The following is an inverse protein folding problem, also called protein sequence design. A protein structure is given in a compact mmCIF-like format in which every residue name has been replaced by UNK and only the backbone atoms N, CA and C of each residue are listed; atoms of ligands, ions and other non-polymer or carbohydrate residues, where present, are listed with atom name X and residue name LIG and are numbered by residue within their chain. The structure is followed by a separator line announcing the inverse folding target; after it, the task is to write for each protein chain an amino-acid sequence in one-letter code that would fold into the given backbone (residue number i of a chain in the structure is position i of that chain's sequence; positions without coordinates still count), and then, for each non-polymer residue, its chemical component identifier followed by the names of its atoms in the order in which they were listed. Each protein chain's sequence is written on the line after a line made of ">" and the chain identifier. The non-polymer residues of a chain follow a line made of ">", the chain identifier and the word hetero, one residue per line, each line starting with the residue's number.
data_IF_195774556916
#
_entry.id   IF_195774556916
#
_cell.length_a   1.000
_cell.length_b   1.000
_cell.length_c   1.000
_cell.angle_alpha   90.00
_cell.angle_beta   90.00
_cell.angle_gamma   90.00
#
_symmetry.space_group_name_H-M   'P 1'
#
loop_
_entity.id
_entity.type
_entity.pdbx_description
1 polymer ?
#
# COMPACT_ATOMS: atom_id res chain seq x y z
N UNK A 1 -34.86 -7.39 -0.62
CA UNK A 1 -34.29 -5.87 -1.30
C UNK A 1 -35.13 -5.24 0.37
N UNK A 2 -34.94 -4.95 1.60
CA UNK A 2 -34.88 -4.40 2.49
C UNK A 2 -33.91 -4.45 3.44
N UNK A 3 -32.81 -3.25 2.86
CA UNK A 3 -32.07 -2.71 3.38
C UNK A 3 -31.35 -0.99 3.45
N UNK A 4 -32.19 -0.41 4.02
CA UNK A 4 -31.68 1.70 3.56
C UNK A 4 -30.69 1.73 3.35
N UNK A 5 -30.07 2.33 2.89
CA UNK A 5 -29.10 2.72 2.58
C UNK A 5 -29.46 3.90 1.54
N UNK A 6 -28.66 5.02 1.48
CA UNK A 6 -28.91 6.52 0.57
C UNK A 6 -27.75 6.42 -0.45
N UNK A 7 -28.41 7.23 -1.63
CA UNK A 7 -27.57 8.12 -2.58
C UNK A 7 -27.08 9.13 -2.21
N UNK A 8 -25.73 9.51 -1.72
CA UNK A 8 -25.48 10.83 -1.22
C UNK A 8 -24.70 11.74 -2.20
N UNK A 9 -24.30 11.24 -3.15
CA UNK A 9 -23.76 12.35 -4.20
C UNK A 9 -24.00 11.24 -5.92
N UNK A 10 -24.38 11.94 -6.56
CA UNK A 10 -24.26 11.61 -8.38
C UNK A 10 -24.31 12.57 -9.36
N UNK A 11 -23.50 11.69 -10.22
CA UNK A 11 -23.38 13.22 -11.29
C UNK A 11 -23.49 12.06 -12.90
N UNK A 12 -24.28 12.77 -13.41
CA UNK A 12 -24.22 12.06 -14.82
C UNK A 12 -23.50 12.45 -16.09
N UNK A 13 -23.15 11.57 -16.83
CA UNK A 13 -22.05 11.21 -17.24
C UNK A 13 -22.20 11.21 -19.20
N UNK A 14 -23.70 10.32 -19.25
CA UNK A 14 -24.52 11.02 -20.13
C UNK A 14 -25.94 10.60 -20.33
N UNK A 15 -26.75 10.49 -21.52
CA UNK A 15 -28.02 10.56 -21.02
C UNK A 15 -28.00 8.51 -21.15
N UNK A 16 -27.03 8.13 -20.86
CA UNK A 16 -27.00 6.37 -21.05
C UNK A 16 -27.16 6.26 -19.37
N UNK A 17 -25.81 6.81 -18.95
CA UNK A 17 -25.51 6.33 -17.59
C UNK A 17 -25.28 7.66 -16.34
N UNK A 18 -25.36 7.37 -15.32
CA UNK A 18 -25.20 8.22 -14.08
C UNK A 18 -24.23 6.99 -13.29
N UNK A 19 -23.25 7.95 -12.64
CA UNK A 19 -22.53 7.74 -11.50
C UNK A 19 -23.07 8.15 -10.04
N UNK A 20 -23.41 6.75 -9.05
CA UNK A 20 -23.81 7.90 -7.70
C UNK A 20 -22.65 6.83 -6.90
N UNK A 21 -22.73 7.41 -5.23
CA UNK A 21 -22.26 7.15 -4.53
C UNK A 21 -23.30 6.63 -3.53
N UNK A 22 -23.35 5.14 -3.00
CA UNK A 22 -24.36 4.46 -2.19
C UNK A 22 -24.11 4.51 -0.79
N UNK A 23 -24.24 4.91 0.17
CA UNK A 23 -23.75 4.67 1.61
C UNK A 23 -24.84 3.77 2.45
N UNK A 24 -24.49 2.94 3.67
CA UNK A 24 -25.59 3.05 4.97
C UNK A 24 -25.00 3.54 5.77
N UNK A 25 -23.70 4.07 6.02
CA UNK A 25 -23.30 5.16 7.27
C UNK A 25 -21.55 3.69 7.27
N UNK A 26 -21.69 3.48 5.85
CA UNK A 26 -20.37 2.78 5.65
C UNK A 26 -19.65 2.72 4.75
N UNK A 27 -18.71 2.41 4.69
CA UNK A 27 -17.40 2.82 3.24
C UNK A 27 -18.39 2.46 1.93
N UNK A 28 -18.37 3.73 1.41
CA UNK A 28 -18.83 4.05 -0.04
C UNK A 28 -19.18 2.61 -1.04
N UNK A 29 -20.15 3.08 -1.85
CA UNK A 29 -20.36 1.98 -3.04
C UNK A 29 -20.63 2.81 -3.93
N UNK A 30 -20.02 2.43 -5.05
CA UNK A 30 -20.18 2.86 -6.47
C UNK A 30 -21.20 2.13 -7.15
N UNK A 31 -22.26 3.67 -7.52
CA UNK A 31 -23.84 2.59 -8.06
C UNK A 31 -23.62 3.39 -9.39
N UNK A 32 -23.28 2.33 -10.71
CA UNK A 32 -23.76 2.61 -12.18
C UNK A 32 -25.47 2.84 -12.34
N UNK A 33 -25.72 3.72 -12.65
CA UNK A 33 -27.29 3.68 -12.63
C UNK A 33 -27.72 3.85 -14.31
N UNK A 34 -27.69 2.78 -15.11
CA UNK A 34 -28.32 2.74 -16.31
C UNK A 34 -29.82 3.40 -16.31
N UNK A 35 -29.73 4.38 -17.01
CA UNK A 35 -30.79 5.41 -17.83
C UNK A 35 -31.63 5.06 -18.14
N UNK A 36 -31.33 4.00 -19.56
CA UNK A 36 -32.02 3.34 -20.52
C UNK A 36 -33.64 2.59 -19.76
N UNK A 37 -32.81 1.50 -18.99
CA UNK A 37 -33.15 0.47 -18.87
C UNK A 37 -33.73 0.45 -16.79
N UNK A 38 -33.17 2.04 -16.45
CA UNK A 38 -33.84 2.66 -14.94
C UNK A 38 -32.88 1.42 -13.65
N UNK A 39 -32.18 0.93 -14.32
CA UNK A 39 -31.44 -0.64 -13.43
C UNK A 39 -30.36 -0.12 -13.33
N UNK A 40 -29.77 -0.46 -11.45
CA UNK A 40 -28.89 0.07 -10.65
C UNK A 40 -27.91 -0.89 -11.16
N UNK A 41 -26.67 -1.10 -10.81
CA UNK A 41 -25.44 -2.09 -10.41
C UNK A 41 -24.74 -1.76 -9.02
N UNK A 42 -24.45 -1.72 -8.57
CA UNK A 42 -23.46 -1.55 -6.75
C UNK A 42 -21.79 -2.34 -7.12
N UNK A 43 -21.42 -1.83 -7.42
CA UNK A 43 -19.84 -1.88 -7.35
C UNK A 43 -18.84 -1.21 -5.98
N UNK A 44 -18.03 -2.18 -5.77
CA UNK A 44 -16.93 -1.47 -5.21
C UNK A 44 -16.04 -0.74 -5.72
N UNK A 45 -15.41 0.78 -5.16
CA UNK A 45 -14.66 1.47 -5.30
C UNK A 45 -13.51 1.17 -6.53
N UNK A 46 -12.26 -0.32 -5.57
CA UNK A 46 -11.68 -1.24 -6.66
C UNK A 46 -12.07 -1.46 -7.85
N UNK A 47 -13.11 -1.42 -8.53
CA UNK A 47 -13.31 -1.96 -9.89
C UNK A 47 -12.62 -1.55 -10.81
N UNK A 48 -12.43 0.12 -10.36
CA UNK A 48 -12.07 1.26 -11.19
C UNK A 48 -10.47 1.39 -11.12
N UNK A 49 -9.50 0.18 -9.86
CA UNK A 49 -8.35 0.14 -10.00
C UNK A 49 -8.06 -0.23 -11.48
N UNK A 50 -8.28 -1.14 -12.43
CA UNK A 50 -8.05 -1.78 -13.59
C UNK A 50 -8.40 -0.96 -14.64
N UNK A 51 -7.44 -0.30 -15.02
CA UNK A 51 -7.74 0.73 -16.32
C UNK A 51 -8.29 0.37 -17.77
N UNK A 52 -7.63 -0.93 -17.81
CA UNK A 52 -7.93 -1.74 -18.83
C UNK A 52 -8.91 -2.27 -19.33
N UNK A 53 -10.22 -2.33 -18.03
CA UNK A 53 -11.54 -2.84 -17.84
C UNK A 53 -12.70 -1.84 -18.85
N UNK A 54 -13.42 -2.24 -19.12
CA UNK A 54 -14.47 -1.57 -20.08
C UNK A 54 -15.65 -2.16 -19.65
N UNK A 55 -16.70 -0.35 -19.23
CA UNK A 55 -18.21 -0.96 -18.82
C UNK A 55 -19.00 -1.34 -19.67
N UNK A 56 -19.90 -2.21 -20.05
CA UNK A 56 -20.66 -2.45 -21.32
C UNK A 56 -22.33 -2.09 -20.59
N UNK A 57 -23.01 -1.25 -21.05
CA UNK A 57 -24.29 -0.99 -20.77
C UNK A 57 -25.36 -1.15 -21.77
N UNK A 58 -26.29 -1.51 -21.39
CA UNK A 58 -27.40 -2.38 -22.38
C UNK A 58 -27.75 -0.79 -22.61
N UNK A 59 -28.34 -0.25 -24.08
CA UNK A 59 -29.09 0.58 -24.83
C UNK A 59 -30.56 0.75 -24.50
N UNK A 60 -31.38 1.20 -25.27
CA UNK A 60 -32.85 1.46 -25.20
C UNK A 60 -33.02 -0.05 -26.21
N UNK A 61 -32.78 -0.31 -27.07
CA UNK A 61 -32.91 -1.33 -28.26
C UNK A 61 -32.96 -2.61 -27.81
N UNK A 62 -32.96 -3.80 -28.28
CA UNK A 62 -32.09 -5.18 -27.99
C UNK A 62 -30.86 -5.18 -28.54
N UNK A 63 -30.02 -5.25 -28.41
CA UNK A 63 -28.84 -5.24 -29.35
C UNK A 63 -27.99 -4.62 -29.13
N UNK A 64 -28.47 -3.06 -28.67
CA UNK A 64 -27.84 -2.15 -28.48
C UNK A 64 -27.18 -1.79 -27.50
N UNK A 65 -25.26 -1.46 -27.30
CA UNK A 65 -24.81 -1.23 -26.07
C UNK A 65 -23.72 -0.03 -26.30
N UNK A 66 -23.62 0.90 -25.70
CA UNK A 66 -22.63 1.62 -25.11
C UNK A 66 -21.44 1.11 -24.43
N UNK A 67 -20.33 1.35 -24.39
CA UNK A 67 -18.94 0.47 -23.86
C UNK A 67 -17.96 1.85 -23.38
N UNK A 68 -17.75 2.16 -22.12
CA UNK A 68 -16.95 3.16 -21.45
C UNK A 68 -15.99 2.34 -21.15
N UNK A 69 -14.78 3.14 -20.75
CA UNK A 69 -13.19 2.96 -19.76
C UNK A 69 -13.61 3.85 -19.26
N UNK A 70 -12.53 3.54 -18.41
CA UNK A 70 -12.43 4.27 -17.10
C UNK A 70 -12.25 5.55 -17.20
N UNK A 71 -10.99 6.01 -17.96
CA UNK A 71 -10.75 6.96 -17.71
C UNK A 71 -11.99 8.65 -17.54
N UNK A 72 -13.18 7.68 -18.38
CA UNK A 72 -14.20 8.61 -18.92
C UNK A 72 -14.73 9.08 -17.66
N UNK A 73 -14.63 8.00 -16.89
CA UNK A 73 -15.22 8.41 -15.13
C UNK A 73 -14.60 9.49 -14.49
N UNK A 74 -13.51 9.21 -14.67
CA UNK A 74 -12.52 9.98 -13.41
C UNK A 74 -12.80 11.37 -12.87
N UNK A 75 -13.26 12.23 -13.72
CA UNK A 75 -13.87 13.88 -13.09
C UNK A 75 -14.99 13.39 -12.52
N UNK A 76 -15.99 13.17 -13.06
CA UNK A 76 -17.41 12.15 -11.81
C UNK A 76 -17.00 12.00 -11.17
N UNK A 77 -16.12 10.97 -10.98
CA UNK A 77 -15.91 10.26 -9.26
C UNK A 77 -15.05 11.30 -8.71
N UNK A 78 -14.11 11.98 -9.36
CA UNK A 78 -13.71 13.23 -8.15
C UNK A 78 -14.66 13.93 -7.98
N UNK A 79 -16.08 14.18 -8.30
CA UNK A 79 -16.55 15.74 -7.97
C UNK A 79 -17.69 14.25 -6.81
N UNK A 80 -18.21 13.58 -7.42
CA UNK A 80 -19.15 12.86 -6.36
C UNK A 80 -18.62 12.15 -5.28
N UNK A 81 -16.77 12.03 -5.03
CA UNK A 81 -16.94 11.54 -3.95
C UNK A 81 -16.25 12.87 -3.29
N UNK A 82 -15.66 14.11 -3.56
CA UNK A 82 -15.29 15.17 -3.25
C UNK A 82 -16.82 15.95 -2.31
N UNK A 83 -17.90 15.54 -2.48
CA UNK A 83 -19.22 15.66 -2.33
C UNK A 83 -19.62 14.83 -1.29
N UNK A 84 -19.47 13.23 -1.61
CA UNK A 84 -19.47 12.39 -0.46
C UNK A 84 -18.82 12.61 0.71
N UNK A 85 -17.38 13.19 0.77
CA UNK A 85 -16.58 13.62 1.81
C UNK A 85 -16.95 14.51 2.83
N UNK A 86 -17.78 16.06 1.87
CA UNK A 86 -18.36 16.36 3.24
C UNK A 86 -19.71 16.37 3.70
N UNK A 87 -20.21 15.42 2.89
CA UNK A 87 -21.49 14.64 3.40
C UNK A 87 -20.89 13.97 4.85
N UNK A 88 -20.28 13.13 4.80
CA UNK A 88 -20.65 12.30 5.52
C UNK A 88 -19.66 11.83 7.49
N UNK A 89 -19.00 13.17 7.50
CA UNK A 89 -17.97 13.57 8.18
C UNK A 89 -16.60 12.73 8.07
N UNK A 90 -16.39 12.72 6.78
CA UNK A 90 -15.14 11.47 6.38
C UNK A 90 -13.93 12.24 6.86
N UNK A 91 -13.53 13.30 6.50
CA UNK A 91 -12.43 14.53 7.53
C UNK A 91 -12.25 14.09 9.02
N UNK A 92 -12.78 14.03 10.19
CA UNK A 92 -12.64 13.49 11.24
C UNK A 92 -11.79 11.96 11.18
N UNK A 93 -12.78 11.08 10.40
CA UNK A 93 -12.25 9.86 9.86
C UNK A 93 -11.20 9.78 9.32
N UNK A 94 -10.63 10.26 8.49
CA UNK A 94 -9.50 10.40 7.50
C UNK A 94 -8.18 10.64 8.52
N UNK A 95 -8.61 11.46 8.87
CA UNK A 95 -7.18 12.24 9.89
C UNK A 95 -7.10 11.23 11.20
N UNK A 96 -7.70 10.86 11.79
CA UNK A 96 -7.68 9.65 12.87
C UNK A 96 -7.38 8.66 12.25
N UNK A 97 -7.36 7.79 10.77
CA UNK A 97 -7.27 7.04 10.32
C UNK A 97 -6.07 7.29 10.02
N UNK A 98 -5.29 8.30 9.41
CA UNK A 98 -3.98 8.75 8.85
C UNK A 98 -2.85 8.90 10.27
N UNK A 99 -3.35 9.25 11.29
CA UNK A 99 -2.55 9.51 12.66
C UNK A 99 -2.33 7.97 13.09
N UNK A 100 -3.28 7.11 12.90
CA UNK A 100 -3.25 5.79 13.88
C UNK A 100 -2.14 5.23 12.56
N UNK A 101 -2.75 5.15 11.19
CA UNK A 101 -1.55 4.39 10.52
C UNK A 101 0.32 5.05 10.50
N UNK A 102 0.16 6.22 10.62
CA UNK A 102 1.43 6.61 11.10
C UNK A 102 1.92 6.50 12.21
N UNK A 103 1.37 6.12 12.83
CA UNK A 103 1.88 5.12 14.65
C UNK A 103 2.25 4.01 13.97
N UNK A 104 1.46 3.74 13.33
CA UNK A 104 1.51 1.95 13.29
C UNK A 104 2.66 1.92 12.13
N UNK A 105 3.18 2.58 11.23
CA UNK A 105 4.52 2.38 10.55
C UNK A 105 5.34 2.60 11.17
N UNK A 106 5.62 3.70 12.34
CA UNK A 106 6.79 4.41 12.97
C UNK A 106 6.34 3.38 14.29
N UNK A 107 6.30 2.30 14.23
CA UNK A 107 6.35 1.04 15.92
C UNK A 107 8.38 1.08 15.69
N UNK A 108 8.82 1.37 16.45
CA UNK A 108 10.78 0.87 16.95
C UNK A 108 10.54 -0.39 17.04
N UNK A 109 11.23 -1.63 16.39
CA UNK A 109 11.76 -2.79 16.93
C UNK A 109 12.79 -2.50 17.66
N UNK A 110 12.72 -3.18 19.17
CA UNK A 110 13.56 -2.87 20.43
C UNK A 110 14.70 -4.72 20.01
N UNK A 111 15.98 -3.69 19.89
CA UNK A 111 17.27 -4.65 19.92
C UNK A 111 17.94 -4.51 21.01
N UNK A 112 18.18 -5.59 21.93
CA UNK A 112 19.23 -5.08 23.20
C UNK A 112 20.51 -5.78 23.03
N UNK A 113 20.19 -7.06 22.36
CA UNK A 113 21.27 -8.00 21.91
C UNK A 113 22.13 -7.61 20.95
N UNK A 114 23.61 -7.21 20.96
CA UNK A 114 24.34 -6.94 19.33
C UNK A 114 24.39 -8.04 18.47
N UNK A 115 24.46 -9.61 19.24
CA UNK A 115 24.52 -10.71 18.27
C UNK A 115 22.61 -10.49 17.50
N UNK A 116 21.76 -10.14 18.20
CA UNK A 116 20.59 -10.04 17.17
C UNK A 116 20.72 -9.15 16.35
N UNK A 117 21.06 -7.64 16.61
CA UNK A 117 21.28 -6.81 15.72
C UNK A 117 22.16 -7.27 14.14
N UNK A 118 23.23 -8.06 14.21
CA UNK A 118 24.08 -8.32 13.31
C UNK A 118 22.96 -9.65 12.81
N UNK A 119 22.07 -10.27 13.28
CA UNK A 119 20.99 -11.29 12.41
C UNK A 119 19.63 -11.09 12.86
N UNK A 120 19.02 -9.81 12.34
CA UNK A 120 17.72 -9.19 12.35
C UNK A 120 16.61 -10.45 11.81
N UNK A 121 15.40 -10.70 12.47
CA UNK A 121 13.98 -11.68 12.42
C UNK A 121 13.98 -11.06 11.19
N UNK A 122 13.57 -11.23 10.02
CA UNK A 122 12.82 -11.30 9.13
C UNK A 122 11.52 -10.00 9.15
N UNK A 123 10.94 -10.65 10.37
CA UNK A 123 9.82 -9.79 11.35
C UNK A 123 9.92 -8.60 12.05
N UNK A 124 11.55 -8.34 12.43
CA UNK A 124 12.52 -6.71 12.75
C UNK A 124 12.52 -6.07 11.38
N UNK A 125 13.06 -6.58 10.02
CA UNK A 125 13.25 -6.92 9.07
C UNK A 125 12.27 -5.49 8.39
N UNK A 126 10.94 -5.85 9.05
CA UNK A 126 9.99 -5.42 8.34
C UNK A 126 9.80 -3.66 9.20
N UNK A 127 10.04 -3.65 10.33
CA UNK A 127 10.23 -2.17 10.63
C UNK A 127 10.92 -1.19 9.91
N UNK A 128 10.42 0.19 9.98
CA UNK A 128 11.09 1.21 9.75
C UNK A 128 12.22 1.70 10.64
N UNK A 129 11.81 1.25 11.66
CA UNK A 129 13.02 1.72 13.15
C UNK A 129 13.19 1.14 13.94
N UNK A 130 15.00 0.67 14.39
CA UNK A 130 15.44 0.12 15.59
C UNK A 130 15.39 1.27 16.95
N UNK A 131 15.16 0.70 17.83
CA UNK A 131 15.43 1.08 19.06
C UNK A 131 16.56 -0.13 19.36
N UNK A 132 17.89 0.67 19.20
CA UNK A 132 19.14 0.37 19.40
C UNK A 132 19.53 0.48 20.80
N UNK A 133 19.25 -0.66 21.73
CA UNK A 133 19.33 -0.58 22.88
C UNK A 133 21.04 -1.79 23.29
N UNK A 134 21.92 -1.84 22.55
CA UNK A 134 23.20 -2.92 22.71
C UNK A 134 23.92 -2.62 23.34
N UNK A 135 24.22 -1.44 23.65
CA UNK A 135 25.34 -0.36 24.45
C UNK A 135 25.30 -1.12 26.03
N UNK A 136 26.43 -0.53 26.36
CA UNK A 136 26.79 -0.65 27.63
C UNK A 136 25.48 -1.11 28.99
N UNK A 137 24.79 0.34 28.74
CA UNK A 137 23.28 0.71 29.61
C UNK A 137 22.23 0.48 28.56
N UNK A 138 21.83 -0.60 28.85
CA UNK A 138 20.58 -1.20 28.44
C UNK A 138 19.04 -0.11 28.33
N UNK A 139 19.39 0.50 29.30
CA UNK A 139 18.22 2.09 29.27
C UNK A 139 18.75 3.13 28.58
N UNK A 140 19.54 3.16 27.94
CA UNK A 140 19.97 4.12 26.59
C UNK A 140 20.54 3.77 25.52
N UNK A 141 20.20 4.50 24.09
CA UNK A 141 20.19 3.85 23.14
C UNK A 141 19.90 5.18 22.00
N UNK A 142 19.83 4.33 21.17
CA UNK A 142 19.09 5.14 19.64
C UNK A 142 18.20 4.66 19.31
N UNK A 143 17.20 5.41 18.31
CA UNK A 143 16.49 5.12 17.44
C UNK A 143 17.42 5.56 15.94
N UNK A 144 16.97 4.24 15.39
CA UNK A 144 18.13 3.97 14.52
C UNK A 144 17.17 3.64 12.76
N UNK A 145 17.60 4.45 12.09
CA UNK A 145 16.47 4.95 10.76
C UNK A 145 16.94 3.11 9.93
N UNK A 146 16.01 2.16 9.80
CA UNK A 146 15.86 1.34 9.22
C UNK A 146 15.73 1.52 7.69
N UNK A 147 16.04 1.96 6.99
CA UNK A 147 16.03 2.97 5.80
C UNK A 147 16.86 3.74 5.03
N UNK A 148 17.11 3.99 3.99
CA UNK A 148 18.13 4.49 3.22
C UNK A 148 17.64 5.97 3.56
N UNK A 149 18.60 6.69 3.64
CA UNK A 149 18.71 8.18 4.27
C UNK A 149 18.94 9.20 3.01
N UNK A 150 18.26 9.73 2.49
CA UNK A 150 18.63 10.66 1.38
C UNK A 150 19.17 11.92 1.85
N UNK A 151 19.98 12.45 0.82
CA UNK A 151 20.34 14.04 1.24
C UNK A 151 19.94 15.24 2.17
N UNK A 152 18.60 15.13 1.75
CA UNK A 152 17.55 15.91 2.42
C UNK A 152 16.63 15.46 3.81
N UNK A 153 16.86 14.56 3.83
CA UNK A 153 15.97 13.67 5.04
C UNK A 153 17.41 13.46 6.29
N UNK A 154 18.93 13.47 5.62
CA UNK A 154 19.85 13.38 6.29
C UNK A 154 20.28 14.82 6.82
N UNK A 155 20.07 15.96 6.98
CA UNK A 155 19.69 17.07 7.38
C UNK A 155 18.54 17.03 8.51
N UNK A 156 17.38 16.57 7.85
CA UNK A 156 16.88 16.54 8.78
C UNK A 156 16.78 16.05 10.16
N UNK A 157 17.25 14.61 10.14
CA UNK A 157 17.88 14.17 10.99
C UNK A 157 19.52 14.35 11.76
N UNK A 158 19.89 15.08 11.90
CA UNK A 158 21.17 15.68 11.52
C UNK A 158 21.67 15.54 13.04
N UNK A 159 21.09 15.05 14.18
CA UNK A 159 21.69 15.05 15.25
C UNK A 159 20.95 13.08 15.92
N UNK A 160 21.71 12.78 17.17
CA UNK A 160 21.29 11.28 17.18
C UNK A 160 19.91 11.41 18.00
N UNK A 161 19.06 10.94 17.43
CA UNK A 161 17.79 9.83 17.96
C UNK A 161 17.83 9.31 19.30
N UNK A 162 18.48 10.01 20.17
CA UNK A 162 18.61 9.12 21.87
C UNK A 162 17.61 8.59 22.70
N UNK A 163 18.09 7.69 22.85
CA UNK A 163 16.52 7.13 23.79
C UNK A 163 17.02 6.89 25.27
N UNK A 164 16.52 7.39 26.32
CA UNK A 164 17.02 7.36 27.62
C UNK A 164 16.08 6.77 28.40
N UNK A 165 16.23 6.51 30.13
CA UNK A 165 15.39 5.70 30.51
C UNK A 165 14.44 4.77 29.86
N UNK A 166 15.00 4.06 29.10
CA UNK A 166 14.10 2.78 28.45
C UNK A 166 12.61 3.92 27.28
N UNK A 167 12.99 4.73 27.15
CA UNK A 167 11.96 5.31 26.03
C UNK A 167 11.84 4.99 24.88
N UNK A 168 11.87 3.84 24.70
CA UNK A 168 12.16 3.38 23.57
C UNK A 168 10.11 2.86 22.60
N UNK A 169 8.93 3.66 23.22
CA UNK A 169 7.98 3.63 22.29
C UNK A 169 7.90 4.23 20.99
N UNK A 170 6.61 3.84 20.22
CA UNK A 170 6.23 4.81 19.12
C UNK A 170 5.96 6.34 19.76
N UNK A 171 5.51 6.22 20.58
CA UNK A 171 5.38 8.32 21.26
C UNK A 171 6.30 8.56 21.69
N UNK A 172 7.70 8.12 22.09
CA UNK A 172 9.18 8.47 22.41
C UNK A 172 9.96 8.71 21.08
N UNK A 173 9.49 7.87 19.69
CA UNK A 173 10.33 8.52 18.69
C UNK A 173 9.12 9.64 18.00
N UNK A 174 7.92 9.54 18.07
CA UNK A 174 7.52 10.89 18.05
C UNK A 174 8.08 11.78 18.58
N UNK A 175 8.22 11.63 19.86
CA UNK A 175 8.60 13.22 20.80
C UNK A 175 9.80 13.59 20.42
N UNK A 176 10.28 13.13 19.40
CA UNK A 176 11.75 13.70 18.88
C UNK A 176 11.49 14.29 17.83
N UNK A 177 10.27 14.55 17.01
CA UNK A 177 10.10 15.33 16.11
C UNK A 177 10.98 14.57 14.74
N UNK A 178 11.04 13.55 14.90
CA UNK A 178 11.94 12.97 13.51
C UNK A 178 11.33 12.75 12.36
N UNK A 179 9.93 12.19 12.78
CA UNK A 179 8.92 11.81 11.58
C UNK A 179 8.15 12.71 10.74
N UNK A 180 8.17 13.96 11.81
CA UNK A 180 8.07 14.89 11.40
C UNK A 180 8.79 15.91 10.20
N UNK A 181 9.84 15.82 10.84
CA UNK A 181 11.16 16.61 10.00
C UNK A 181 11.20 15.64 8.78
N UNK A 182 11.35 14.27 8.74
CA UNK A 182 11.35 13.43 7.31
C UNK A 182 9.78 14.10 6.64
N UNK A 183 8.85 14.04 7.23
CA UNK A 183 7.23 14.53 6.17
C UNK A 183 7.41 15.86 5.56
N UNK A 184 8.60 16.95 6.32
CA UNK A 184 8.89 18.17 5.73
C UNK A 184 10.14 18.02 4.70
N UNK A 185 10.83 17.46 4.67
CA UNK A 185 12.31 17.28 3.86
C UNK A 185 11.64 16.72 2.87
N UNK A 186 11.21 14.97 2.62
CA UNK A 186 10.54 14.69 1.49
C UNK A 186 8.93 13.80 1.96
N UNK A 187 8.16 14.82 1.27
CA UNK A 187 6.09 14.47 1.85
C UNK A 187 5.93 13.86 1.06
N UNK A 188 6.68 13.42 -0.57
CA UNK A 188 6.68 12.40 -1.64
C UNK A 188 6.80 11.14 -1.07
N UNK A 189 7.52 10.98 -0.27
CA UNK A 189 7.71 9.33 0.52
C UNK A 189 7.23 9.30 1.92
N UNK A 190 7.38 10.66 3.17
CA UNK A 190 6.94 10.42 4.17
C UNK A 190 5.53 10.02 4.26
N UNK A 191 5.06 11.52 3.60
CA UNK A 191 3.35 12.05 3.91
C UNK A 191 2.42 11.62 2.83
N UNK A 192 2.56 11.83 1.36
CA UNK A 192 1.71 11.78 0.70
C UNK A 192 1.38 10.11 0.73
N UNK A 193 2.32 9.05 0.83
CA UNK A 193 1.91 7.54 0.56
C UNK A 193 1.00 7.25 1.58
N UNK A 194 0.81 7.69 2.75
CA UNK A 194 -0.04 7.20 3.69
C UNK A 194 -1.31 7.98 3.62
N UNK A 195 -1.23 9.39 3.57
CA UNK A 195 -2.52 9.95 3.04
C UNK A 195 -3.05 9.52 2.28
N UNK A 196 -2.40 9.15 0.81
CA UNK A 196 -3.28 8.26 -0.01
C UNK A 196 -4.06 7.25 0.35
N UNK A 197 -2.70 6.59 0.78
CA UNK A 197 -3.76 5.07 1.46
C UNK A 197 -4.65 5.07 2.13
N UNK A 198 -4.50 5.90 3.01
CA UNK A 198 -5.51 6.22 4.47
C UNK A 198 -6.91 6.50 3.72
N UNK A 199 -6.83 7.84 2.56
CA UNK A 199 -7.91 8.20 2.06
C UNK A 199 -8.28 6.69 1.26
N UNK A 200 -7.97 6.37 0.51
CA UNK A 200 -8.01 5.09 -0.61
C UNK A 200 -9.14 4.22 -0.01
N UNK A 201 -8.37 3.37 1.38
CA UNK A 201 -9.08 2.42 2.36
C UNK A 201 -9.87 3.17 2.73
N UNK A 202 -10.46 4.25 3.24
CA UNK A 202 -11.02 4.41 4.08
C UNK A 202 -13.06 5.17 2.48
N UNK A 203 -12.43 5.15 1.33
CA UNK A 203 -13.08 4.78 0.51
C UNK A 203 -13.55 3.64 -0.16
N UNK A 204 -13.08 2.65 0.18
CA UNK A 204 -13.49 1.46 -0.11
C UNK A 204 -12.78 0.90 -1.36
N UNK A 205 -11.52 1.89 -1.65
CA UNK A 205 -10.34 1.24 -2.70
C UNK A 205 -9.51 -0.41 -1.99
N UNK A 206 -9.67 -1.05 -2.99
CA UNK A 206 -8.57 -2.53 -2.56
C UNK A 206 -7.41 -2.04 -1.41
N UNK A 207 -7.12 -3.21 -0.95
CA UNK A 207 -5.89 -3.03 -0.19
C UNK A 207 -4.65 -3.49 -0.83
N UNK A 208 -4.06 -2.74 -1.95
CA UNK A 208 -2.96 -3.29 -2.89
C UNK A 208 -3.84 -4.94 -4.10
N UNK A 209 -4.90 -4.34 -4.14
CA UNK A 209 -5.70 -5.58 -5.33
C UNK A 209 -5.94 -7.14 -4.04
N UNK A 210 -6.42 -6.84 -2.73
CA UNK A 210 -7.09 -7.10 -1.98
C UNK A 210 -7.92 -6.68 -1.47
N UNK A 211 -9.62 -7.18 -1.19
CA UNK A 211 -9.97 -7.08 -0.59
C UNK A 211 -10.08 -6.68 0.79
N UNK A 212 -10.44 -5.56 0.96
CA UNK A 212 -10.46 -4.94 2.65
C UNK A 212 -11.48 -4.77 3.04
N UNK A 213 -12.52 -5.38 2.44
CA UNK A 213 -14.01 -4.47 2.73
C UNK A 213 -14.58 -4.49 3.74
N UNK A 214 -14.18 -5.88 4.68
CA UNK A 214 -14.39 -6.19 6.00
C UNK A 214 -13.46 -4.69 7.56
N UNK A 215 -12.85 -5.04 6.97
CA UNK A 215 -11.52 -3.67 7.69
C UNK A 215 -11.90 -1.89 7.49
N UNK A 216 -12.08 -1.98 6.39
CA UNK A 216 -13.01 -0.51 6.16
C UNK A 216 -14.20 -0.44 6.37
N UNK A 217 -15.38 -1.27 7.08
CA UNK A 217 -16.43 -1.28 7.68
C UNK A 217 -16.61 -1.01 9.15
N UNK A 218 -15.06 -1.71 9.59
CA UNK A 218 -14.87 -1.85 10.99
C UNK A 218 -14.69 -0.05 11.23
N UNK A 219 -13.68 0.05 10.21
CA UNK A 219 -13.22 1.52 10.16
C UNK A 219 -14.52 3.08 10.72
N UNK A 220 -15.57 2.15 9.88
CA UNK A 220 -16.57 3.42 9.54
C UNK A 220 -17.49 3.09 10.63
N UNK A 221 -17.81 1.63 11.21
CA UNK A 221 -18.32 1.40 12.26
C UNK A 221 -18.10 2.12 13.30
N UNK A 222 -16.83 1.79 13.99
CA UNK A 222 -16.26 2.32 15.27
C UNK A 222 -16.62 0.82 15.79
N UNK A 223 -15.99 1.02 16.75
CA UNK A 223 -16.14 -0.68 17.92
C UNK A 223 -17.18 0.00 18.86
N UNK A 224 -18.40 0.31 18.52
CA UNK A 224 -19.19 0.79 19.62
C UNK A 224 -20.80 0.19 19.01
N UNK A 225 -20.68 -0.75 18.06
CA UNK A 225 -22.03 -1.31 17.81
C UNK A 225 -22.11 -2.60 18.49
N UNK A 226 -23.41 -2.55 19.18
CA UNK A 226 -23.64 -3.39 20.19
C UNK A 226 -24.06 -4.52 19.96
N UNK A 227 -24.05 -5.10 18.53
CA UNK A 227 -24.45 -6.11 17.69
C UNK A 227 -22.92 -7.06 17.74
N UNK A 228 -22.05 -6.75 18.08
CA UNK A 228 -20.74 -7.67 18.20
C UNK A 228 -20.29 -7.54 19.71
N UNK A 229 -20.05 -8.59 19.75
CA UNK A 229 -19.59 -9.21 21.44
C UNK A 229 -17.88 -9.54 21.05
N UNK A 230 -16.82 -8.33 20.99
CA UNK A 230 -15.58 -8.39 20.53
C UNK A 230 -15.36 -7.67 22.08
N UNK A 231 -14.73 -8.18 23.02
CA UNK A 231 -13.68 -7.73 24.01
C UNK A 231 -13.68 -6.31 23.90
N UNK A 232 -14.29 -5.51 24.50
CA UNK A 232 -13.25 -4.09 24.76
C UNK A 232 -11.87 -4.21 25.07
N UNK A 233 -10.84 -3.89 24.28
CA UNK A 233 -9.53 -3.59 24.99
C UNK A 233 -9.34 -1.99 25.51
N UNK A 234 -9.68 -1.90 26.62
CA UNK A 234 -9.36 -0.04 27.75
C UNK A 234 -7.59 0.56 26.82
N UNK A 235 -8.41 1.28 26.15
CA UNK A 235 -7.43 2.26 25.64
C UNK A 235 -8.76 3.22 24.87
N UNK A 236 -8.34 4.86 24.67
CA UNK A 236 -9.21 5.72 24.02
C UNK A 236 -9.69 5.13 23.01
N UNK A 237 -11.26 5.31 22.46
CA UNK A 237 -11.80 4.23 21.77
C UNK A 237 -11.23 4.88 20.15
N UNK A 238 -11.30 3.61 19.39
CA UNK A 238 -10.04 3.54 18.24
C UNK A 238 -10.02 2.24 18.02
N UNK A 239 -10.51 1.50 16.34
CA UNK A 239 -9.86 0.32 15.89
C UNK A 239 -8.73 0.06 16.09
N UNK A 240 -7.58 -0.63 17.29
CA UNK A 240 -6.66 -0.99 17.19
C UNK A 240 -6.49 -1.95 16.07
N UNK A 241 -5.28 -1.56 15.45
CA UNK A 241 -3.90 -2.77 14.50
C UNK A 241 -2.55 -2.19 14.35
N UNK A 242 -2.23 -3.71 13.78
CA UNK A 242 -0.40 -3.53 13.54
C UNK A 242 -0.09 -3.23 12.18
N UNK A 243 1.34 -3.63 11.95
CA UNK A 243 1.30 -3.67 10.65
C UNK A 243 1.18 -5.28 9.88
N UNK A 244 1.33 -6.27 11.07
CA UNK A 244 0.81 -7.29 10.51
C UNK A 244 -0.28 -8.12 10.48
N UNK A 245 -1.28 -7.01 10.78
CA UNK A 245 -2.50 -7.59 11.21
C UNK A 245 -3.13 -8.27 10.21
N UNK A 246 -4.13 -9.16 9.51
CA UNK A 246 -4.13 -9.91 8.90
C UNK A 246 -5.14 -9.25 8.05
N UNK A 247 -5.91 -8.63 8.91
CA UNK A 247 -7.11 -7.48 7.69
C UNK A 247 -6.70 -6.69 7.25
N UNK A 248 -5.57 -6.40 6.94
CA UNK A 248 -4.86 -5.45 6.67
C UNK A 248 -4.20 -6.22 5.21
N UNK A 249 -4.26 -7.05 4.96
CA UNK A 249 -3.84 -7.91 3.65
C UNK A 249 -2.67 -7.93 3.28
N UNK A 250 -1.49 -7.75 4.27
CA UNK A 250 -0.31 -7.04 3.75
C UNK A 250 0.00 -6.49 3.06
N UNK A 251 -0.92 -4.70 2.91
CA UNK A 251 -1.16 -3.54 2.78
C UNK A 251 -0.01 -3.06 3.59
N UNK A 252 0.21 -2.82 5.31
CA UNK A 252 0.99 -2.30 6.02
C UNK A 252 2.72 -2.74 5.68
N UNK A 253 2.72 -3.58 5.39
CA UNK A 253 3.98 -4.35 4.99
C UNK A 253 4.51 -3.88 3.95
N UNK A 254 3.95 -3.82 2.31
CA UNK A 254 3.66 -3.21 1.07
C UNK A 254 4.04 -1.69 1.28
N UNK A 255 3.60 -0.87 2.26
CA UNK A 255 3.65 0.49 2.58
C UNK A 255 4.97 0.37 3.12
N UNK A 256 5.25 -0.34 4.09
CA UNK A 256 6.66 0.09 4.69
C UNK A 256 7.64 -0.28 3.58
N UNK A 257 7.33 -1.07 3.15
CA UNK A 257 8.66 -1.63 2.17
C UNK A 257 8.54 -0.41 0.87
N UNK A 258 7.48 0.26 0.83
CA UNK A 258 7.78 1.58 -0.38
C UNK A 258 8.57 2.47 0.21
N UNK A 259 7.66 2.85 1.41
CA UNK A 259 8.65 3.87 2.49
C UNK A 259 10.05 3.79 2.19
N UNK A 260 10.26 2.55 2.68
CA UNK A 260 12.08 1.85 2.97
C UNK A 260 12.77 1.97 1.04
N UNK A 261 11.50 1.84 0.54
CA UNK A 261 12.59 1.56 -1.07
C UNK A 261 12.19 2.52 -1.97
N UNK A 262 11.87 3.94 -1.70
CA UNK A 262 10.78 4.82 -2.30
C UNK A 262 11.35 5.07 -3.62
N UNK A 263 13.05 5.67 -3.65
CA UNK A 263 13.58 5.42 -4.69
C UNK A 263 13.61 4.82 -5.92
N UNK A 264 13.90 3.16 -5.46
CA UNK A 264 14.13 2.22 -5.98
C UNK A 264 12.29 1.48 -6.74
N UNK A 265 11.21 1.62 -6.25
CA UNK A 265 10.46 1.59 -6.35
C UNK A 265 9.94 2.68 -7.74
N UNK A 266 10.16 3.61 -8.00
CA UNK A 266 10.81 4.44 -9.00
C UNK A 266 11.12 3.98 -10.09
N UNK A 267 12.39 3.30 -9.80
CA UNK A 267 12.92 3.28 -10.90
C UNK A 267 13.25 1.35 -11.57
N UNK A 268 12.29 0.57 -10.75
CA UNK A 268 11.60 -0.76 -10.87
C UNK A 268 10.50 -0.98 -12.30
N UNK A 269 11.08 -1.15 -13.37
CA UNK A 269 10.06 -1.22 -14.36
C UNK A 269 9.32 -2.56 -13.99
N UNK A 270 7.91 -2.50 -14.44
CA UNK A 270 7.02 -4.22 -14.20
C UNK A 270 6.24 -4.68 -15.35
N UNK A 271 6.13 -5.59 -15.90
CA UNK A 271 5.51 -5.77 -17.19
C UNK A 271 4.97 -7.37 -16.92
N UNK A 272 3.86 -7.56 -17.80
CA UNK A 272 3.57 -8.86 -17.92
C UNK A 272 4.37 -9.59 -19.58
N UNK A 273 4.32 -11.09 -19.41
CA UNK A 273 5.34 -11.88 -20.03
C UNK A 273 4.18 -13.20 -20.22
N UNK A 274 4.16 -13.88 -21.49
CA UNK A 274 3.96 -15.46 -21.25
C UNK A 274 5.16 -16.29 -21.08
N UNK A 275 6.05 -15.38 -21.25
CA UNK A 275 7.17 -16.34 -21.31
C UNK A 275 8.10 -15.75 -20.82
N UNK A 276 8.59 -15.80 -19.29
CA UNK A 276 9.64 -13.90 -18.66
C UNK A 276 11.41 -14.96 -19.11
N UNK A 277 11.26 -16.37 -18.99
CA UNK A 277 12.62 -16.65 -19.26
C UNK A 277 12.86 -16.36 -20.53
N UNK A 278 11.87 -17.11 -21.64
CA UNK A 278 12.33 -16.63 -22.84
C UNK A 278 12.04 -15.49 -23.88
N UNK A 279 11.59 -14.62 -23.41
CA UNK A 279 11.49 -12.89 -23.28
C UNK A 279 13.04 -12.27 -22.94
N UNK A 280 13.01 -12.61 -21.64
CA UNK A 280 15.00 -12.27 -21.05
C UNK A 280 16.17 -12.80 -22.06
N UNK A 281 16.25 -13.90 -22.13
CA UNK A 281 16.96 -14.97 -23.19
C UNK A 281 16.79 -13.91 -24.57
N UNK A 282 16.09 -14.09 -25.13
CA UNK A 282 15.82 -13.10 -26.71
C UNK A 282 16.29 -11.59 -26.45
N UNK A 283 16.41 -11.12 -25.53
CA UNK A 283 16.90 -9.95 -25.32
C UNK A 283 18.39 -9.67 -24.81
N UNK A 284 18.89 -10.89 -24.90
CA UNK A 284 20.46 -10.79 -24.93
C UNK A 284 20.77 -10.81 -22.93
N UNK A 285 19.60 -11.03 -21.82
CA UNK A 285 20.27 -11.61 -20.77
C UNK A 285 21.03 -12.96 -20.36
N UNK A 286 22.05 -12.91 -19.50
CA UNK A 286 22.45 -14.24 -18.84
C UNK A 286 21.83 -14.29 -17.55
N UNK A 287 20.78 -15.80 -17.76
CA UNK A 287 20.74 -16.16 -16.51
C UNK A 287 21.30 -16.53 -15.43
N UNK A 288 21.63 -15.93 -13.93
CA UNK A 288 22.07 -16.32 -12.82
C UNK A 288 21.99 -17.12 -12.23
N UNK A 289 20.64 -17.49 -11.27
CA UNK A 289 20.15 -18.05 -10.57
C UNK A 289 18.80 -18.54 -10.83
N UNK A 290 18.41 -19.35 -9.26
CA UNK A 290 16.57 -19.03 -9.19
C UNK A 290 16.27 -19.43 -8.17
N UNK A 291 15.45 -18.66 -7.58
CA UNK A 291 14.71 -18.76 -5.71
C UNK A 291 13.35 -19.23 -5.92
N UNK A 292 13.22 -19.94 -5.24
CA UNK A 292 10.97 -20.49 -5.08
C UNK A 292 10.80 -19.84 -3.62
N UNK A 293 9.81 -18.57 -4.25
CA UNK A 293 9.07 -18.15 -3.12
C UNK A 293 7.58 -19.10 -2.56
N UNK A 294 7.57 -18.86 -1.10
CA UNK A 294 6.24 -19.51 -0.94
C UNK A 294 4.73 -18.61 -1.21
N UNK A 295 3.65 -19.16 -0.98
CA UNK A 295 2.55 -18.51 -1.20
C UNK A 295 1.60 -17.28 -0.17
N UNK A 296 1.84 -15.94 -1.25
CA UNK A 296 1.28 -14.48 0.13
C UNK A 296 2.61 -13.93 0.07
N UNK A 297 4.29 -14.28 -0.90
CA UNK A 297 5.30 -13.68 -0.39
C UNK A 297 4.98 -12.41 -1.49
N UNK A 298 5.11 -13.05 -2.65
CA UNK A 298 5.23 -12.16 -3.90
C UNK A 298 3.99 -12.02 -4.79
N UNK A 299 2.41 -13.31 -4.31
CA UNK A 299 1.47 -13.12 -4.86
C UNK A 299 0.29 -14.22 -4.18
N UNK A 300 -0.79 -14.70 -4.65
CA UNK A 300 -1.58 -15.58 -4.19
C UNK A 300 -1.12 -16.88 -4.52
N UNK A 301 0.09 -17.13 -5.02
CA UNK A 301 0.63 -18.52 -5.84
C UNK A 301 2.06 -18.42 -4.78
N UNK A 302 2.59 -19.35 -5.21
CA UNK A 302 4.06 -19.84 -4.85
C UNK A 302 4.77 -19.14 -6.89
N UNK A 303 5.74 -18.59 -6.49
CA UNK A 303 6.53 -17.73 -7.34
C UNK A 303 7.92 -18.35 -7.71
N UNK A 304 8.41 -19.10 -9.23
CA UNK A 304 9.88 -19.42 -9.14
C UNK A 304 9.96 -18.37 -9.74
N UNK A 305 11.60 -17.55 -9.09
CA UNK A 305 11.68 -16.29 -9.60
C UNK A 305 13.54 -16.89 -10.05
N UNK A 306 13.25 -16.32 -11.22
CA UNK A 306 14.73 -16.05 -12.26
C UNK A 306 15.60 -15.28 -12.32
N UNK A 307 16.71 -14.68 -11.98
CA UNK A 307 17.50 -13.61 -12.08
C UNK A 307 18.23 -13.93 -13.60
N UNK A 308 18.34 -12.48 -13.64
CA UNK A 308 19.27 -12.38 -15.06
C UNK A 308 19.80 -10.88 -14.87
N UNK A 309 21.01 -10.89 -15.51
CA UNK A 309 21.88 -9.70 -15.91
C UNK A 309 21.59 -9.47 -17.01
N UNK A 310 21.27 -7.80 -17.68
CA UNK A 310 21.48 -7.21 -19.01
C UNK A 310 22.95 -6.95 -19.37
N UNK A 311 23.57 -6.84 -20.34
CA UNK A 311 24.94 -6.69 -20.83
C UNK A 311 24.55 -5.47 -20.52
N UNK A 312 23.71 -3.91 -20.06
CA UNK A 312 23.97 -2.59 -19.87
C UNK A 312 23.59 -2.51 -18.50
N UNK A 313 23.77 -3.44 -17.41
CA UNK A 313 24.24 -3.10 -16.35
C UNK A 313 22.97 -3.10 -15.42
N UNK A 314 22.03 -3.35 -16.19
CA UNK A 314 20.30 -3.54 -15.07
C UNK A 314 20.46 -4.75 -15.19
N UNK A 315 19.58 -5.32 -13.93
CA UNK A 315 19.05 -6.67 -13.25
C UNK A 315 17.85 -7.02 -14.00
N UNK A 316 17.56 -7.84 -14.34
CA UNK A 316 16.18 -8.51 -14.19
C UNK A 316 15.47 -10.04 -13.93
N UNK A 317 14.31 -9.54 -13.64
CA UNK A 317 13.54 -10.71 -12.08
C UNK A 317 12.62 -11.28 -13.22
N UNK A 318 12.61 -12.43 -13.95
CA UNK A 318 11.78 -13.16 -14.36
C UNK A 318 10.90 -14.28 -13.40
N UNK A 319 9.33 -13.58 -13.01
CA UNK A 319 8.83 -14.37 -11.72
C UNK A 319 7.44 -15.25 -12.39
N UNK A 320 8.10 -16.63 -12.13
CA UNK A 320 6.90 -17.09 -12.94
C UNK A 320 5.99 -18.07 -11.82
N UNK A 321 4.68 -17.91 -12.14
CA UNK A 321 3.70 -18.53 -10.95
C UNK A 321 3.60 -19.97 -11.36
N UNK A 322 3.49 -20.54 -10.24
CA UNK A 322 3.41 -22.31 -10.01
C UNK A 322 2.14 -22.69 -10.68
N UNK A 323 0.69 -21.59 -10.29
CA UNK A 323 -0.46 -22.08 -10.43
C UNK A 323 -0.75 -20.98 -11.31
N UNK A 324 -2.38 -20.65 -11.87
CA UNK A 324 -2.92 -19.81 -12.10
C UNK A 324 -3.46 -18.38 -11.20
N UNK A 325 -3.27 -17.47 -11.67
CA UNK A 325 -3.21 -15.90 -10.26
C UNK A 325 -4.66 -15.79 -10.31
N UNK A 326 -4.83 -14.79 -9.31
CA UNK A 326 -5.96 -14.10 -9.53
C UNK A 326 -5.33 -12.56 -9.78
N UNK A 327 -4.63 -12.32 -10.19
CA UNK A 327 -4.19 -10.93 -10.52
C UNK A 327 -3.40 -10.48 -11.12
N UNK A 328 -2.62 -11.13 -12.04
CA UNK A 328 -2.52 -11.14 -13.74
C UNK A 328 -1.96 -12.27 -14.33
N UNK A 329 -1.96 -12.25 -15.79
CA UNK A 329 -2.08 -12.92 -16.87
C UNK A 329 -0.73 -13.43 -17.01
N UNK A 330 -0.30 -14.14 -17.00
CA UNK A 330 0.81 -14.90 -17.27
C UNK A 330 2.23 -14.62 -16.07
N UNK A 331 3.32 -14.36 -17.17
CA UNK A 331 4.11 -14.45 -15.98
C UNK A 331 4.95 -12.34 -15.55
N UNK A 332 5.34 -12.44 -14.58
CA UNK A 332 5.86 -11.08 -14.18
C UNK A 332 7.40 -10.68 -14.10
N UNK A 333 7.91 -9.56 -14.69
CA UNK A 333 9.15 -8.98 -15.24
C UNK A 333 9.54 -7.95 -14.69
N UNK A 334 10.03 -8.31 -13.62
CA UNK A 334 10.58 -6.57 -13.21
C UNK A 334 12.05 -6.46 -13.62
N UNK A 335 12.38 -4.95 -13.99
CA UNK A 335 13.64 -4.66 -14.85
C UNK A 335 14.25 -3.60 -13.98
N UNK A 336 15.54 -2.90 -13.45
CA UNK A 336 15.97 -1.84 -12.69
C UNK A 336 17.02 -1.97 -12.62
N UNK A 337 18.12 -1.08 -12.62
CA UNK A 337 19.30 -0.94 -12.74
C UNK A 337 19.87 -1.58 -11.57
N UNK A 338 21.08 -2.56 -11.53
CA UNK A 338 22.01 -3.69 -10.92
C UNK A 338 22.72 -2.46 -9.16
N UNK A 339 23.04 -1.60 -9.35
CA UNK A 339 23.13 -0.38 -8.24
C UNK A 339 21.80 -0.35 -7.53
N UNK A 340 20.70 -0.52 -8.17
CA UNK A 340 19.62 -0.27 -6.77
C UNK A 340 19.39 -2.03 -6.23
N UNK A 341 19.62 -2.67 -6.23
CA UNK A 341 19.40 -4.32 -6.16
C UNK A 341 20.71 -4.08 -4.93
N UNK A 342 21.94 -3.81 -5.24
CA UNK A 342 22.35 -4.16 -4.60
C UNK A 342 23.00 -3.13 -3.30
N UNK A 343 22.37 -1.87 -3.50
CA UNK A 343 21.91 -1.20 -2.46
C UNK A 343 20.41 -1.69 -1.46
N UNK A 344 19.87 -2.20 -1.96
CA UNK A 344 18.92 -2.77 -1.49
C UNK A 344 19.40 -4.26 -0.32
N UNK A 345 19.72 -4.94 -1.35
CA UNK A 345 20.74 -5.65 -0.62
C UNK A 345 21.65 -5.44 1.42
N UNK A 346 22.09 -4.31 1.14
CA UNK A 346 23.07 -3.26 1.85
C UNK A 346 21.60 -2.86 2.95
N UNK A 347 21.10 -2.52 2.66
CA UNK A 347 19.84 -1.24 2.98
C UNK A 347 18.61 -2.20 4.14
N UNK A 348 18.50 -3.22 3.94
CA UNK A 348 17.61 -4.54 4.53
C UNK A 348 18.17 -5.51 5.69
N UNK A 349 19.86 -5.05 5.41
CA UNK A 349 20.46 -6.05 6.81
C UNK A 349 21.03 -5.43 7.77
N UNK A 350 20.72 -3.83 8.21
CA UNK A 350 21.43 -2.96 8.85
C UNK A 350 23.06 -3.49 9.56
N UNK A 351 23.32 -4.08 8.62
CA UNK A 351 24.82 -4.76 8.89
C UNK A 351 25.41 -5.46 9.11
N UNK A 352 23.70 -6.82 8.94
CA UNK A 352 24.00 -8.25 8.74
C UNK A 352 23.90 -8.76 7.60
N UNK A 353 24.43 -10.15 7.67
CA UNK A 353 24.47 -10.64 5.79
C UNK A 353 23.31 -10.33 5.00
N UNK A 354 23.43 -10.50 4.05
CA UNK A 354 22.38 -9.73 2.60
C UNK A 354 21.50 -11.23 2.46
N UNK A 355 20.42 -10.93 2.37
CA UNK A 355 19.07 -11.97 2.04
C UNK A 355 18.16 -11.69 0.54
N UNK A 356 18.18 -12.68 -0.25
CA UNK A 356 17.99 -12.26 -1.76
C UNK A 356 16.40 -12.47 -1.46
N UNK A 357 15.96 -13.42 -0.56
CA UNK A 357 14.63 -13.53 -0.25
C UNK A 357 14.16 -12.32 0.20
N UNK A 358 14.36 -11.63 1.38
CA UNK A 358 14.07 -10.75 1.77
C UNK A 358 13.92 -9.38 1.30
N UNK A 359 14.94 -9.31 0.45
CA UNK A 359 15.20 -8.03 -0.33
C UNK A 359 14.16 -8.21 -1.61
N UNK A 360 13.97 -9.10 -2.18
CA UNK A 360 13.23 -9.48 -3.69
C UNK A 360 11.81 -9.12 -3.14
N UNK A 361 11.49 -9.45 -2.32
CA UNK A 361 10.55 -9.55 -1.49
C UNK A 361 9.81 -8.12 -1.08
N UNK A 362 10.66 -7.69 -0.70
CA UNK A 362 10.80 -5.95 -0.31
C UNK A 362 10.55 -5.09 -1.91
N UNK A 363 11.67 -5.61 -2.54
CA UNK A 363 11.36 -4.53 -3.73
C UNK A 363 10.04 -4.92 -4.51
N UNK A 364 9.69 -5.96 -4.58
CA UNK A 364 8.18 -6.43 -5.28
C UNK A 364 7.13 -5.63 -4.47
N UNK A 365 7.03 -5.69 -3.40
CA UNK A 365 6.09 -4.88 -2.34
C UNK A 365 6.20 -3.56 -2.90
N UNK A 366 7.22 -3.03 -2.75
CA UNK A 366 7.59 -1.50 -2.75
C UNK A 366 7.03 -1.30 -4.25
N UNK A 367 7.21 -1.83 -5.56
CA UNK A 367 6.38 -1.89 -6.81
C UNK A 367 5.15 -2.07 -6.73
N UNK A 368 4.16 -3.25 -6.40
CA UNK A 368 3.13 -3.42 -6.48
C UNK A 368 2.45 -2.04 -5.61
N UNK A 369 2.83 -1.55 -4.19
CA UNK A 369 2.18 -0.28 -3.87
C UNK A 369 2.60 0.66 -4.62
N UNK A 370 3.59 1.04 -4.75
CA UNK A 370 3.91 2.06 -6.16
C UNK A 370 2.50 1.79 -7.27
N UNK A 371 2.14 0.85 -8.26
CA UNK A 371 1.38 0.68 -8.62
C UNK A 371 -0.01 0.41 -8.71
N UNK A 372 -0.46 0.25 -7.26
CA UNK A 372 -1.39 0.71 -6.65
C UNK A 372 -2.17 2.40 -6.54
N UNK A 373 -0.93 2.58 -5.84
CA UNK A 373 -0.41 3.82 -5.46
C UNK A 373 -0.86 4.94 -6.60
N UNK A 374 -0.44 4.65 -7.89
CA UNK A 374 -0.21 5.58 -9.23
C UNK A 374 -2.00 5.05 -9.40
N UNK A 375 -2.82 3.72 -9.35
CA UNK A 375 -3.79 3.80 -9.84
C UNK A 375 -4.77 3.95 -8.76
N UNK A 376 -4.97 4.62 -7.48
CA UNK A 376 -5.54 5.06 -6.99
C UNK A 376 -6.02 6.62 -6.39
N UNK A 377 -4.70 7.03 -6.68
CA UNK A 377 -3.84 8.91 -6.16
C UNK A 377 -5.06 9.75 -7.82
N UNK A 378 -5.37 9.30 -8.72
CA UNK A 378 -5.71 10.17 -9.42
C UNK A 378 -7.44 10.95 -8.51
N UNK A 379 -7.91 9.43 -7.58
CA UNK A 379 -9.56 9.43 -7.40
C UNK A 379 -9.48 9.79 -6.02
N UNK A 380 -7.92 10.26 -5.32
CA UNK A 380 -8.22 10.80 -4.08
C UNK A 380 -7.06 11.61 -3.57
N UNK A 381 -6.57 11.96 -4.72
CA UNK A 381 -5.19 13.15 -4.06
C UNK A 381 -5.89 14.29 -3.74
N UNK A 382 -6.94 14.72 -4.02
CA UNK A 382 -7.60 16.07 -3.74
C UNK A 382 -7.83 15.68 -1.86
N UNK A 383 -7.88 14.51 -1.27
CA UNK A 383 -8.31 14.43 0.28
C UNK A 383 -6.79 14.05 0.51
N UNK A 384 -5.70 14.21 0.08
CA UNK A 384 -4.74 14.30 0.98
C UNK A 384 -4.52 15.85 1.36
N UNK A 385 -5.28 17.11 0.75
CA UNK A 385 -4.70 18.25 1.51
C UNK A 385 -5.64 18.29 2.53
N UNK A 386 -6.62 17.55 2.89
CA UNK A 386 -8.04 17.72 4.09
C UNK A 386 -7.13 17.36 5.59
N UNK A 387 -5.94 16.78 5.49
CA UNK A 387 -5.41 16.43 7.10
C UNK A 387 -4.52 17.23 7.07
#
# INVERSE_FOLDING_TARGET
>A
MDDKGEIVSSCDIDENIALQIWTKGLSPRLVVLNKNKNARKLIHLSWLEKRDRKLSVKGRKRGESSVYEIGEFLPALQRILSEYAVYTAFRPKLWKFAVDLERVLHVPEVVTDRGELNLLSEDKRSALWVADLTGEDKKKGEFRPFFPVSPEERGALSAPLEIKDNARSVEDLLRTGAVRRLAHANPARWHSPLRIAAAAMLLGFSFCEADGSEMVDLFWRGEGDPAQNVPRRSGAGGVSFGLRDPRLMGMGRKLVAFIRHFEAAKAIESRTSLDSDKELLDRGCVRKHRLVFQDGTIGDVSYAVTFFDDEKGRMALGCKPKAATLRHEGELIYVFPADIYERALLHDTLGGPTDDFFTVTQLVWARQFRDWYDSVAPYVSSFAGLI
#
